data_IF_233225853399
#
_entry.id   IF_233225853399
#
_cell.length_a   1.000
_cell.length_b   1.000
_cell.length_c   1.000
_cell.angle_alpha   90.00
_cell.angle_beta   90.00
_cell.angle_gamma   90.00
#
_symmetry.space_group_name_H-M   'P 1'
#
loop_
_entity.id
_entity.type
_entity.pdbx_description
1 polymer ?
#
# COMPACT_ATOMS: atom_id res chain seq x y z
N UNK A 1 -9.66 -5.95 6.90
CA UNK A 1 -9.25 -6.76 5.38
C UNK A 1 -7.77 -5.60 5.00
N UNK A 2 -6.64 -6.41 4.92
CA UNK A 2 -4.91 -6.44 4.71
C UNK A 2 -4.77 -5.51 3.32
N UNK A 3 -4.81 -4.46 3.23
CA UNK A 3 -3.63 -3.39 2.13
C UNK A 3 -2.54 -4.06 1.63
N UNK A 4 -1.89 -4.28 0.69
CA UNK A 4 -0.30 -4.50 0.93
C UNK A 4 -0.28 -3.68 -0.22
N UNK A 5 1.16 -2.75 0.68
CA UNK A 5 1.88 -1.80 -0.51
C UNK A 5 2.75 -2.37 -1.50
N UNK A 6 2.90 -1.17 -2.78
CA UNK A 6 3.69 -1.41 -3.62
C UNK A 6 5.05 -2.33 -3.31
N UNK A 7 6.14 -1.71 -2.61
CA UNK A 7 7.15 -2.22 -2.30
C UNK A 7 6.88 -3.29 -1.60
N UNK A 8 5.72 -4.51 -1.40
CA UNK A 8 5.92 -5.39 -0.68
C UNK A 8 5.58 -6.57 -2.15
N UNK A 9 4.72 -6.46 -2.78
CA UNK A 9 4.52 -6.61 -4.12
C UNK A 9 5.69 -6.77 -5.12
N UNK A 10 6.40 -5.45 -4.87
CA UNK A 10 7.61 -5.56 -5.81
C UNK A 10 8.87 -6.62 -5.35
N UNK A 11 9.38 -6.82 -4.03
CA UNK A 11 10.17 -7.29 -3.22
C UNK A 11 9.15 -8.86 -3.57
N UNK A 12 8.25 -9.29 -3.24
CA UNK A 12 7.41 -10.77 -4.15
C UNK A 12 7.41 -11.14 -5.22
N UNK A 13 7.51 -10.26 -6.05
CA UNK A 13 7.94 -10.68 -7.57
C UNK A 13 9.39 -10.87 -7.79
N UNK A 14 9.85 -10.14 -7.27
CA UNK A 14 11.77 -10.63 -7.42
C UNK A 14 12.20 -11.54 -6.44
N UNK A 15 11.46 -12.06 -5.85
CA UNK A 15 11.58 -13.34 -5.44
C UNK A 15 12.70 -12.91 -4.14
N UNK A 16 12.69 -11.67 -3.71
CA UNK A 16 13.04 -11.01 -2.07
C UNK A 16 13.19 -11.57 -0.97
N UNK A 17 13.38 -11.93 -0.10
CA UNK A 17 13.50 -12.68 0.75
C UNK A 17 13.19 -11.55 2.10
N UNK A 18 12.39 -10.83 2.07
CA UNK A 18 11.99 -9.76 2.72
C UNK A 18 11.28 -10.15 4.19
N UNK A 19 10.89 -9.91 5.72
CA UNK A 19 9.90 -10.27 6.32
C UNK A 19 8.66 -10.21 5.67
N UNK A 20 8.10 -9.01 5.11
CA UNK A 20 7.26 -8.32 4.53
C UNK A 20 6.60 -9.30 3.33
N UNK A 21 7.83 -9.88 2.46
CA UNK A 21 7.08 -10.62 1.29
C UNK A 21 7.06 -12.09 1.76
N UNK A 22 7.88 -12.45 2.56
CA UNK A 22 7.31 -13.87 2.94
C UNK A 22 5.85 -13.57 4.46
N UNK A 23 5.94 -12.67 4.83
CA UNK A 23 4.32 -12.11 5.58
C UNK A 23 3.60 -12.47 4.54
N UNK A 24 3.26 -12.01 3.35
CA UNK A 24 2.60 -11.58 2.27
C UNK A 24 2.51 -13.56 1.42
N UNK A 25 2.86 -14.04 1.31
CA UNK A 25 3.34 -15.37 0.98
C UNK A 25 2.18 -16.35 2.02
N UNK A 26 2.46 -15.91 3.44
CA UNK A 26 2.09 -16.47 3.95
C UNK A 26 0.05 -16.14 4.05
N UNK A 27 0.07 -15.11 3.88
CA UNK A 27 -1.71 -14.77 4.08
C UNK A 27 -2.41 -14.63 2.37
N UNK A 28 -1.73 -15.19 1.39
CA UNK A 28 -1.97 -15.53 0.19
C UNK A 28 -2.91 -16.65 0.51
N UNK A 29 -4.44 -16.17 -0.38
CA UNK A 29 -4.69 -17.78 -0.16
C UNK A 29 -5.48 -17.67 1.50
N UNK A 30 -5.53 -16.89 2.33
CA UNK A 30 -5.56 -17.38 3.79
C UNK A 30 -6.44 -16.10 4.27
N UNK A 31 -6.27 -14.91 3.95
CA UNK A 31 -6.70 -13.90 4.37
C UNK A 31 -7.26 -12.74 3.53
N UNK A 32 -7.60 -12.30 3.65
CA UNK A 32 -8.55 -11.34 2.63
C UNK A 32 -7.75 -10.04 2.70
N UNK A 33 -7.15 -9.84 1.00
CA UNK A 33 -6.02 -9.04 0.97
C UNK A 33 -6.92 -8.18 -0.17
N UNK A 34 -6.66 -7.15 -0.26
CA UNK A 34 -7.13 -5.62 -1.01
C UNK A 34 -5.24 -5.30 -1.58
N UNK A 35 -5.82 -4.50 -3.07
CA UNK A 35 -4.83 -3.79 -3.50
C UNK A 35 -5.83 -2.71 -4.23
N UNK A 36 -4.53 -1.38 -3.71
CA UNK A 36 -4.95 -0.37 -4.08
C UNK A 36 -4.80 0.04 -5.54
N UNK A 37 -6.14 0.77 -6.47
CA UNK A 37 -5.77 1.10 -8.38
C UNK A 37 -4.46 1.46 -8.55
N UNK A 38 -3.91 2.72 -7.53
CA UNK A 38 -2.67 3.03 -8.32
C UNK A 38 -1.39 2.07 -8.06
N UNK A 39 -1.44 1.28 -7.11
CA UNK A 39 -0.53 0.09 -6.37
C UNK A 39 -0.69 -1.14 -7.97
N UNK A 40 -1.92 -1.06 -8.13
CA UNK A 40 -2.00 -1.78 -9.67
C UNK A 40 -1.84 -1.59 -10.85
N UNK A 41 -1.13 -0.23 -11.03
CA UNK A 41 -0.41 0.51 -11.96
C UNK A 41 0.60 0.09 -11.65
N UNK A 42 1.52 0.88 -10.48
CA UNK A 42 3.07 0.52 -10.30
C UNK A 42 3.68 -0.57 -10.37
N UNK A 43 3.07 -1.70 -9.60
CA UNK A 43 3.55 -3.25 -9.94
C UNK A 43 3.82 -3.36 -11.00
N UNK A 44 2.34 -4.00 -12.22
CA UNK A 44 2.32 -4.16 -13.46
C UNK A 44 3.41 -3.62 -14.63
N UNK A 45 3.41 -2.33 -14.39
CA UNK A 45 4.07 -1.47 -14.94
C UNK A 45 5.87 -2.17 -15.07
N UNK A 46 6.52 -2.35 -14.04
CA UNK A 46 7.83 -2.69 -13.66
C UNK A 46 8.17 -3.96 -14.53
N UNK A 47 7.19 -4.64 -15.30
CA UNK A 47 7.36 -5.94 -16.38
C UNK A 47 7.51 -5.37 -17.30
N UNK A 48 8.51 -5.76 -18.25
CA UNK A 48 9.13 -5.71 -19.52
C UNK A 48 8.41 -6.71 -20.74
N UNK A 49 8.58 -8.19 -19.87
CA UNK A 49 8.08 -9.28 -20.37
C UNK A 49 6.20 -9.49 -20.13
N UNK A 50 5.55 -9.56 -21.65
CA UNK A 50 4.44 -9.36 -21.61
C UNK A 50 3.44 -10.52 -20.41
N UNK A 51 4.04 -11.54 -20.59
CA UNK A 51 3.87 -12.80 -20.11
C UNK A 51 4.04 -12.64 -18.39
N UNK A 52 4.62 -11.63 -18.03
CA UNK A 52 4.85 -11.40 -16.46
C UNK A 52 4.17 -10.78 -16.08
N UNK A 53 4.34 -9.40 -17.06
CA UNK A 53 2.80 -8.11 -16.69
C UNK A 53 1.46 -9.40 -16.70
N UNK A 54 0.91 -10.23 -17.67
CA UNK A 54 -0.02 -10.55 -17.37
C UNK A 54 -0.13 -11.42 -16.04
N UNK A 55 0.62 -12.51 -16.29
CA UNK A 55 0.64 -12.98 -14.57
C UNK A 55 0.22 -12.08 -13.44
N UNK A 56 1.03 -11.16 -13.42
CA UNK A 56 1.02 -9.77 -12.59
C UNK A 56 -0.28 -9.31 -12.33
N UNK A 57 -1.00 -9.37 -13.54
CA UNK A 57 -2.16 -8.87 -13.37
C UNK A 57 -3.43 -9.44 -13.00
N UNK A 58 -3.09 -10.44 -13.65
CA UNK A 58 -4.22 -11.76 -13.25
C UNK A 58 -4.47 -12.00 -11.75
N UNK A 59 -2.93 -12.08 -10.93
CA UNK A 59 -2.98 -12.23 -9.84
C UNK A 59 -3.64 -11.01 -9.18
N UNK A 60 -2.91 -10.09 -9.23
CA UNK A 60 -3.62 -8.80 -8.54
C UNK A 60 -4.75 -8.05 -8.86
N UNK A 61 -5.70 -8.69 -9.79
CA UNK A 61 -6.81 -8.67 -10.12
C UNK A 61 -8.10 -9.24 -9.04
N UNK A 62 -7.33 -10.49 -9.04
CA UNK A 62 -7.95 -11.36 -8.38
C UNK A 62 -8.09 -11.06 -6.63
N UNK A 63 -7.33 -9.70 -6.52
CA UNK A 63 -7.80 -9.45 -5.18
C UNK A 63 -9.13 -8.59 -5.39
N UNK A 64 -9.22 -8.00 -4.35
CA UNK A 64 -10.57 -6.97 -3.92
C UNK A 64 -9.83 -5.95 -4.52
N UNK A 65 -9.79 -4.66 -5.60
CA UNK A 65 -9.38 -3.81 -6.07
C UNK A 65 -9.69 -2.24 -5.21
N UNK A 66 -9.00 -1.37 -4.23
CA UNK A 66 -9.97 -0.51 -3.82
C UNK A 66 -9.53 0.57 -4.38
N UNK A 67 -10.27 1.58 -4.52
CA UNK A 67 -10.19 3.21 -5.14
C UNK A 67 -9.41 4.01 -4.23
N UNK A 68 -8.00 4.03 -4.11
CA UNK A 68 -7.42 4.98 -2.89
C UNK A 68 -7.87 6.21 -3.12
N UNK A 69 -7.90 6.82 -3.86
CA UNK A 69 -8.22 8.54 -3.71
C UNK A 69 -9.93 8.80 -4.24
N UNK A 70 -10.37 9.86 -4.71
CA UNK A 70 -11.31 9.95 -4.99
C UNK A 70 -11.31 11.97 -4.04
N UNK A 71 -12.54 12.06 -4.15
CA UNK A 71 -12.36 13.57 -3.71
C UNK A 71 -12.39 13.96 -2.05
N UNK A 72 -13.44 12.82 -1.30
CA UNK A 72 -12.46 12.80 0.10
C UNK A 72 -12.20 12.02 0.69
N UNK A 73 -10.96 11.52 -0.07
CA UNK A 73 -9.65 10.68 0.50
C UNK A 73 -8.68 11.92 -0.24
N UNK A 74 -8.28 12.22 -1.05
CA UNK A 74 -7.44 13.48 -1.19
C UNK A 74 -7.77 14.89 -0.39
N UNK A 75 -8.96 15.40 -0.20
CA UNK A 75 -8.79 16.43 0.99
C UNK A 75 -8.36 16.44 2.26
N UNK A 76 -8.75 14.96 2.40
CA UNK A 76 -8.66 14.27 3.98
C UNK A 76 -6.98 14.00 3.92
N UNK A 77 -6.12 13.25 3.09
CA UNK A 77 -5.00 13.07 2.68
C UNK A 77 -3.93 14.77 2.81
N UNK A 78 -4.82 15.51 2.23
CA UNK A 78 -4.00 17.15 2.20
C UNK A 78 -4.57 17.51 3.98
N UNK A 79 -5.73 17.20 4.51
CA UNK A 79 -5.66 17.22 6.00
C UNK A 79 -4.19 16.72 6.63
N UNK A 80 -4.02 15.82 6.36
CA UNK A 80 -3.06 14.84 7.40
C UNK A 80 -1.80 14.79 6.95
N UNK A 81 -1.29 15.39 6.04
CA UNK A 81 -0.26 15.95 5.37
C UNK A 81 -0.01 17.49 6.20
N UNK A 82 -0.60 18.07 6.31
CA UNK A 82 -0.81 19.27 7.34
C UNK A 82 -0.84 18.57 9.07
N UNK A 83 -1.35 18.26 9.11
CA UNK A 83 -1.35 17.91 10.84
C UNK A 83 0.34 17.08 11.01
N UNK A 84 0.88 16.42 10.29
CA UNK A 84 2.48 15.78 10.16
C UNK A 84 3.28 17.26 10.47
N UNK A 85 2.90 18.12 9.22
CA UNK A 85 4.13 19.37 9.23
C UNK A 85 3.83 20.24 10.29
N UNK A 86 2.96 19.75 11.03
CA UNK A 86 2.61 20.88 12.10
C UNK A 86 3.24 20.71 13.19
N UNK A 87 3.82 18.80 13.30
CA UNK A 87 4.66 18.47 14.35
C UNK A 87 6.03 18.27 13.76
N UNK A 88 6.30 19.15 12.88
CA UNK A 88 7.40 18.91 12.30
C UNK A 88 8.01 17.78 11.65
N UNK A 89 7.05 17.11 10.72
CA UNK A 89 7.20 16.16 10.20
C UNK A 89 7.09 16.24 8.40
N UNK A 90 8.09 16.42 7.96
CA UNK A 90 7.42 16.31 6.04
C UNK A 90 7.68 14.92 5.52
N UNK A 91 6.38 14.69 4.88
CA UNK A 91 6.02 13.67 4.19
C UNK A 91 6.49 14.09 2.64
N UNK A 92 7.56 12.84 2.08
CA UNK A 92 8.08 13.19 1.09
C UNK A 92 7.36 12.65 -0.58
N UNK A 93 6.49 11.85 -0.05
CA UNK A 93 5.92 11.57 -1.13
C UNK A 93 4.38 11.39 -0.59
N UNK A 94 3.40 12.63 -2.08
CA UNK A 94 1.88 12.75 -1.55
C UNK A 94 1.33 11.13 -2.07
N UNK A 95 1.61 10.27 -2.77
CA UNK A 95 1.14 8.60 -2.43
C UNK A 95 1.14 7.90 -1.35
N UNK A 96 2.29 8.24 -0.83
CA UNK A 96 2.25 7.38 0.82
C UNK A 96 0.85 7.81 1.80
N UNK A 97 0.69 9.43 1.74
CA UNK A 97 -0.20 9.63 1.99
C UNK A 97 -1.16 9.80 1.98
N UNK A 98 -2.07 8.92 0.29
CA UNK A 98 -3.26 8.92 0.16
C UNK A 98 -3.52 7.55 0.27
N UNK A 99 -2.37 6.94 0.08
CA UNK A 99 -2.49 5.13 0.83
C UNK A 99 -2.92 5.05 2.00
N UNK A 100 -2.04 5.85 3.20
CA UNK A 100 -2.02 5.73 4.87
C UNK A 100 -3.55 6.13 4.91
N UNK A 101 -3.94 7.27 4.19
CA UNK A 101 -5.28 7.95 4.63
C UNK A 101 -6.72 7.15 4.24
N UNK A 102 -6.57 6.95 2.81
CA UNK A 102 -7.25 5.11 3.06
C UNK A 102 -7.13 4.22 3.62
N UNK A 103 -6.04 3.99 4.28
CA UNK A 103 -5.84 2.49 5.17
C UNK A 103 -6.90 3.16 6.72
N UNK A 104 -6.42 4.74 6.94
CA UNK A 104 -7.01 4.79 7.97
C UNK A 104 -8.46 5.00 8.21
N UNK A 105 -9.03 5.86 6.97
CA UNK A 105 -10.09 5.82 6.92
C UNK A 105 -10.86 4.94 6.47
N UNK A 106 -10.36 3.77 6.01
CA UNK A 106 -11.39 3.11 5.65
C UNK A 106 -10.86 1.46 6.33
N UNK A 107 -10.53 1.52 7.75
CA UNK A 107 -10.06 0.14 8.57
C UNK A 107 -9.30 -0.57 7.57
N UNK A 108 -8.57 -0.81 6.60
CA UNK A 108 -7.57 -1.29 6.42
C UNK A 108 -5.86 -1.50 7.14
N UNK A 109 -5.78 -2.68 7.09
CA UNK A 109 -4.09 -2.53 8.43
C UNK A 109 -3.28 -3.04 6.69
N UNK A 110 -2.26 -1.63 6.81
CA UNK A 110 -1.30 -1.85 5.74
C UNK A 110 -0.02 -2.93 6.01
N UNK A 111 0.34 -3.55 4.81
CA UNK A 111 1.44 -4.24 5.00
C UNK A 111 2.39 -3.82 4.12
N UNK A 112 3.28 -3.21 4.84
CA UNK A 112 4.49 -2.52 3.71
C UNK A 112 6.21 -2.19 4.40
N UNK A 113 6.58 -2.18 3.40
CA UNK A 113 8.29 -2.48 3.39
C UNK A 113 8.92 -1.15 3.17
N UNK A 114 8.02 0.33 3.96
CA UNK A 114 9.01 1.57 4.14
C UNK A 114 9.06 2.49 5.10
N UNK A 115 9.51 2.57 5.66
CA UNK A 115 9.81 3.68 7.03
C UNK A 115 8.87 5.03 6.49
N UNK A 116 8.74 5.23 5.10
CA UNK A 116 7.81 6.40 5.15
C UNK A 116 6.82 6.53 5.80
N UNK A 117 5.80 5.18 6.33
CA UNK A 117 4.71 4.88 6.57
C UNK A 117 4.95 5.47 8.34
N UNK A 118 6.16 5.48 8.74
CA UNK A 118 5.89 5.71 10.17
C UNK A 118 5.77 6.58 10.92
N UNK A 119 5.60 7.82 10.94
CA UNK A 119 4.68 8.98 11.03
C UNK A 119 3.22 8.52 10.58
N UNK A 120 2.48 8.16 9.89
CA UNK A 120 1.53 8.39 9.87
C UNK A 120 0.58 6.89 11.34
N UNK A 121 1.50 5.83 11.49
CA UNK A 121 1.59 4.76 12.16
C UNK A 121 1.22 5.82 14.10
N UNK A 122 2.73 6.35 14.16
CA UNK A 122 2.79 7.12 15.13
C UNK A 122 1.90 8.48 15.56
N UNK A 123 1.24 8.72 14.51
CA UNK A 123 0.69 10.18 14.87
C UNK A 123 -0.80 10.43 14.09
N UNK A 124 -0.77 9.26 13.26
CA UNK A 124 -2.56 9.51 13.18
C UNK A 124 -3.57 7.93 12.82
N UNK A 125 -2.89 7.15 13.90
CA UNK A 125 -3.60 5.78 13.83
C UNK A 125 -3.81 4.79 12.84
N UNK A 126 -2.75 4.94 11.72
CA UNK A 126 -2.56 3.63 10.85
C UNK A 126 -1.80 2.62 11.34
N UNK A 127 -2.82 1.43 11.16
CA UNK A 127 -2.31 0.39 11.42
C UNK A 127 -1.55 -0.45 10.42
N UNK A 128 -0.51 -1.44 10.66
CA UNK A 128 0.21 -2.40 9.91
C UNK A 128 0.51 -3.54 10.09
N UNK A 129 0.53 -3.96 9.70
CA UNK A 129 1.14 -5.78 9.81
C UNK A 129 2.00 -5.84 10.62
N UNK A 130 2.73 -6.55 11.51
CA UNK A 130 3.68 -6.15 12.05
C UNK A 130 4.49 -8.04 12.16
#
# INVERSE_FOLDING_TARGET
MILVDSSVWIDYFRGAMTAQANKLDTLLGHDPLAIGDLMLTEVPQGFDDERDFNRAKNMLTSLTVVELAGQEIAIQAARNFRALRKLGVTVRKTIDTLIATRCIEGGYHLLHNDRDFEPFVRHLGLRVVG
#
